data_IF_315582555140
#
_entry.id   IF_315582555140
#
_cell.length_a   1.000
_cell.length_b   1.000
_cell.length_c   1.000
_cell.angle_alpha   90.00
_cell.angle_beta   90.00
_cell.angle_gamma   90.00
#
_symmetry.space_group_name_H-M   'P 1'
#
loop_
_entity.id
_entity.type
_entity.pdbx_description
1 polymer ?
#
# COMPACT_ATOMS: atom_id res chain seq x y z
N UNK A 1 -16.81 3.35 34.08
CA UNK A 1 -16.75 2.30 35.22
C UNK A 1 -16.20 0.78 34.28
N UNK A 2 -14.78 0.60 34.06
CA UNK A 2 -14.87 -0.37 33.29
C UNK A 2 -14.88 -1.45 33.75
N UNK A 3 -15.67 -2.46 32.73
CA UNK A 3 -16.14 -3.70 33.31
C UNK A 3 -15.15 -4.88 33.60
N UNK A 4 -15.62 -5.02 34.78
CA UNK A 4 -14.76 -6.32 35.21
C UNK A 4 -15.26 -7.58 34.49
N UNK A 5 -14.45 -7.74 33.36
CA UNK A 5 -14.33 -9.22 32.79
C UNK A 5 -13.58 -9.90 33.51
N UNK A 6 -14.22 -10.92 34.22
CA UNK A 6 -12.99 -12.02 34.77
C UNK A 6 -11.48 -12.88 33.78
N UNK A 7 -10.93 -12.95 34.12
CA UNK A 7 -9.73 -13.43 33.36
C UNK A 7 -10.59 -15.00 32.96
N UNK A 8 -11.17 -15.41 32.80
CA UNK A 8 -11.64 -16.72 33.33
C UNK A 8 -12.39 -16.58 32.13
N UNK A 9 -13.50 -15.67 31.41
CA UNK A 9 -14.37 -15.18 30.85
C UNK A 9 -13.45 -14.30 29.44
N UNK A 10 -12.83 -13.69 29.32
CA UNK A 10 -11.97 -13.29 28.68
C UNK A 10 -11.44 -14.45 28.01
N UNK A 11 -10.63 -15.53 28.58
CA UNK A 11 -10.07 -16.93 27.86
C UNK A 11 -11.13 -17.18 27.19
N UNK A 12 -12.30 -17.83 27.67
CA UNK A 12 -13.40 -18.80 27.03
C UNK A 12 -13.72 -18.21 26.03
N UNK A 13 -14.02 -16.43 25.92
CA UNK A 13 -14.60 -15.56 24.83
C UNK A 13 -13.42 -15.65 23.54
N UNK A 14 -11.98 -15.62 23.66
CA UNK A 14 -10.90 -15.82 23.33
C UNK A 14 -10.88 -17.48 22.32
N UNK A 15 -11.43 -18.54 23.36
CA UNK A 15 -11.18 -19.96 22.99
C UNK A 15 -12.50 -20.01 21.42
N UNK A 16 -13.56 -19.29 21.92
CA UNK A 16 -14.54 -19.04 21.06
C UNK A 16 -14.44 -19.24 20.01
N UNK A 17 -13.67 -17.77 19.70
CA UNK A 17 -12.93 -17.08 18.69
C UNK A 17 -12.10 -17.93 18.04
N UNK A 18 -11.46 -18.66 18.42
CA UNK A 18 -10.65 -20.00 17.55
C UNK A 18 -10.52 -20.54 16.27
N UNK A 19 -11.82 -20.95 15.88
CA UNK A 19 -12.26 -21.45 14.83
C UNK A 19 -12.43 -20.57 13.73
N UNK A 20 -13.03 -19.57 14.31
CA UNK A 20 -12.98 -18.48 13.29
C UNK A 20 -11.38 -17.71 12.78
N UNK A 21 -10.50 -17.50 13.89
CA UNK A 21 -9.01 -17.22 13.42
C UNK A 21 -8.40 -18.15 12.80
N UNK A 22 -9.22 -19.24 12.75
CA UNK A 22 -8.29 -20.34 12.30
C UNK A 22 -8.53 -20.52 10.72
N UNK A 23 -10.31 -20.11 10.13
CA UNK A 23 -10.54 -19.60 9.14
C UNK A 23 -9.59 -18.56 7.96
N UNK A 24 -9.78 -17.06 9.39
CA UNK A 24 -9.15 -16.15 8.69
C UNK A 24 -7.50 -16.61 8.48
N UNK A 25 -6.85 -17.48 9.19
CA UNK A 25 -5.38 -17.87 8.88
C UNK A 25 -5.61 -19.00 7.87
N UNK A 26 -6.42 -19.50 7.43
CA UNK A 26 -6.27 -20.56 6.29
C UNK A 26 -6.60 -19.35 5.02
N UNK A 27 -7.34 -18.45 4.80
CA UNK A 27 -7.23 -17.64 3.33
C UNK A 27 -6.41 -16.43 3.95
N UNK A 28 -5.77 -16.55 4.64
CA UNK A 28 -4.79 -15.82 4.14
C UNK A 28 -3.91 -15.95 3.03
N UNK A 29 -3.27 -14.86 2.29
CA UNK A 29 -2.32 -14.87 1.10
C UNK A 29 -0.83 -15.15 1.89
N UNK A 30 -0.18 -16.20 1.54
CA UNK A 30 0.75 -16.57 1.75
C UNK A 30 1.78 -15.07 1.52
N UNK A 31 2.74 -15.42 2.45
CA UNK A 31 4.33 -14.03 2.31
C UNK A 31 4.90 -13.93 1.33
N UNK A 32 5.25 -13.28 0.44
CA UNK A 32 5.76 -13.49 -0.65
C UNK A 32 7.03 -12.73 -0.55
N UNK A 33 8.30 -13.28 -0.13
CA UNK A 33 9.42 -12.87 0.40
C UNK A 33 10.03 -11.98 -0.62
N UNK A 34 11.15 -11.12 -0.41
CA UNK A 34 11.89 -10.30 -1.24
C UNK A 34 13.16 -10.64 -1.31
N UNK A 35 13.47 -12.12 -1.72
CA UNK A 35 14.62 -12.91 -2.46
C UNK A 35 14.24 -13.35 -4.14
N UNK A 36 15.75 -13.73 -4.19
CA UNK A 36 16.22 -14.20 -5.38
C UNK A 36 15.05 -15.44 -6.24
N UNK A 37 14.82 -15.15 -7.74
CA UNK A 37 13.62 -16.05 -8.13
C UNK A 37 12.21 -15.59 -7.56
N UNK A 38 12.07 -14.34 -6.56
CA UNK A 38 10.47 -14.42 -6.43
C UNK A 38 10.30 -13.73 -7.38
N UNK A 39 8.61 -13.75 -8.03
CA UNK A 39 7.61 -12.84 -8.32
C UNK A 39 6.68 -11.73 -7.38
N UNK A 40 7.29 -10.94 -7.85
CA UNK A 40 6.38 -10.02 -7.26
C UNK A 40 5.42 -8.87 -8.05
N UNK A 41 4.53 -8.44 -8.10
CA UNK A 41 3.83 -7.22 -8.63
C UNK A 41 4.54 -6.17 -8.65
N UNK A 42 4.59 -5.62 -9.20
CA UNK A 42 5.03 -3.68 -9.38
C UNK A 42 4.17 -3.05 -10.24
N UNK A 43 3.49 -2.23 -10.03
CA UNK A 43 2.62 -1.47 -10.82
C UNK A 43 1.71 -2.09 -11.53
N UNK A 44 1.39 -3.54 -10.82
CA UNK A 44 0.54 -4.56 -11.05
C UNK A 44 0.89 -5.72 -11.82
N UNK A 45 2.18 -5.28 -12.56
CA UNK A 45 2.91 -6.15 -13.75
C UNK A 45 3.52 -7.48 -12.73
N UNK A 46 3.80 -8.86 -13.01
CA UNK A 46 4.38 -9.95 -12.68
C UNK A 46 5.99 -9.22 -12.86
N UNK A 47 6.69 -9.15 -11.89
CA UNK A 47 8.25 -8.83 -11.59
C UNK A 47 8.79 -9.90 -11.27
N UNK A 48 9.70 -10.60 -11.78
CA UNK A 48 10.82 -11.30 -11.44
C UNK A 48 12.12 -10.62 -11.01
N UNK A 49 12.25 -11.53 -9.47
CA UNK A 49 13.40 -10.50 -9.15
C UNK A 49 14.44 -11.40 -9.06
N UNK A 50 15.66 -10.77 -9.97
CA UNK A 50 17.26 -11.86 -10.00
C UNK A 50 18.22 -11.01 -9.42
N UNK A 51 18.78 -11.65 -8.88
CA UNK A 51 20.24 -11.36 -7.91
C UNK A 51 21.77 -11.55 -9.05
N UNK A 52 22.46 -10.67 -9.14
CA UNK A 52 23.97 -10.54 -10.08
C UNK A 52 24.74 -10.42 -9.48
N UNK A 53 25.10 -11.30 -8.94
CA UNK A 53 26.42 -11.50 -8.13
C UNK A 53 27.61 -10.78 -8.29
N UNK A 54 27.82 -10.36 -9.59
CA UNK A 54 28.96 -9.81 -10.22
C UNK A 54 28.74 -8.43 -10.87
N UNK A 55 27.56 -7.83 -10.17
CA UNK A 55 27.14 -6.34 -10.39
C UNK A 55 27.29 -5.75 -9.64
N UNK A 56 28.08 -4.79 -9.96
CA UNK A 56 27.88 -3.50 -8.46
C UNK A 56 26.58 -3.41 -8.18
N UNK A 57 26.81 -3.08 -6.82
CA UNK A 57 25.99 -2.53 -5.89
C UNK A 57 24.35 -1.49 -6.33
N UNK A 58 23.20 -2.29 -6.83
CA UNK A 58 22.46 -1.13 -7.90
C UNK A 58 21.13 -2.03 -8.03
N UNK A 59 20.13 -1.58 -8.32
CA UNK A 59 18.89 -2.14 -9.12
C UNK A 59 18.42 -1.20 -10.39
N UNK A 60 18.39 -2.58 -11.38
CA UNK A 60 17.58 -1.91 -12.76
C UNK A 60 15.90 -3.24 -13.01
N UNK A 61 15.35 -2.05 -13.45
CA UNK A 61 14.07 -2.89 -13.86
C UNK A 61 13.81 -2.87 -15.15
N UNK A 62 14.69 -4.23 -16.21
CA UNK A 62 13.95 -4.08 -17.37
C UNK A 62 13.44 -5.67 -17.59
N UNK A 63 12.20 -5.16 -18.88
CA UNK A 63 11.55 -6.25 -19.24
C UNK A 63 10.76 -7.36 -18.21
N UNK A 64 10.34 -6.95 -17.50
CA UNK A 64 9.70 -7.48 -15.99
C UNK A 64 10.65 -7.78 -15.29
N UNK A 65 12.05 -7.70 -15.23
CA UNK A 65 13.30 -8.20 -14.59
C UNK A 65 13.61 -7.57 -13.25
N UNK A 66 13.45 -7.22 -12.12
CA UNK A 66 14.53 -6.94 -11.09
C UNK A 66 15.78 -7.34 -11.16
N UNK A 67 16.62 -6.51 -11.56
CA UNK A 67 17.72 -7.30 -11.83
C UNK A 67 18.94 -6.56 -10.39
N UNK A 68 19.14 -7.27 -9.14
CA UNK A 68 19.47 -6.63 -7.90
C UNK A 68 21.27 -6.81 -7.92
N UNK A 69 22.07 -5.98 -7.76
CA UNK A 69 23.44 -6.36 -8.00
C UNK A 69 24.10 -6.20 -6.28
N UNK A 70 24.76 -6.66 -5.67
CA UNK A 70 25.55 -6.46 -4.20
C UNK A 70 25.45 -7.96 -3.57
N UNK A 71 25.69 -8.31 -2.62
CA UNK A 71 25.93 -9.32 -1.50
C UNK A 71 24.25 -9.92 -1.45
N UNK A 72 24.07 -11.21 -1.38
CA UNK A 72 22.98 -11.90 -1.26
C UNK A 72 22.09 -11.36 0.32
N UNK A 73 22.62 -11.11 1.24
CA UNK A 73 22.38 -10.58 2.22
C UNK A 73 21.44 -9.50 2.80
N UNK A 74 22.38 -8.53 1.77
CA UNK A 74 21.26 -7.13 1.39
C UNK A 74 19.82 -7.38 0.18
N UNK A 75 20.07 -8.30 -0.44
CA UNK A 75 18.61 -8.51 -1.45
C UNK A 75 17.44 -8.16 -1.13
N UNK A 76 17.08 -8.48 -0.05
CA UNK A 76 15.72 -8.53 0.26
C UNK A 76 15.49 -6.53 0.65
N UNK A 77 16.66 -6.24 1.56
CA UNK A 77 16.68 -4.89 1.89
C UNK A 77 16.81 -4.07 0.72
N UNK A 78 17.65 -4.10 0.06
CA UNK A 78 17.84 -3.22 -1.05
C UNK A 78 16.21 -3.46 -2.34
N UNK A 79 16.22 -4.33 -2.08
CA UNK A 79 14.73 -5.15 -2.93
C UNK A 79 13.47 -3.60 -2.38
N UNK A 80 13.47 -4.20 -1.21
CA UNK A 80 12.23 -2.66 -0.75
C UNK A 80 12.58 -1.49 -0.43
N UNK A 81 14.09 -1.01 -0.54
CA UNK A 81 14.53 0.32 -0.44
C UNK A 81 13.85 0.72 -1.88
N UNK A 82 14.11 0.22 -2.69
CA UNK A 82 13.78 0.37 -4.33
C UNK A 82 12.37 0.47 -4.15
N UNK A 83 11.63 -0.19 -3.99
CA UNK A 83 10.10 -0.01 -3.81
C UNK A 83 9.72 0.95 -3.54
N UNK A 84 10.29 1.31 -2.07
CA UNK A 84 9.53 2.15 -1.27
C UNK A 84 10.35 3.82 -2.08
N UNK A 85 11.39 3.69 -2.49
CA UNK A 85 11.57 5.19 -3.38
C UNK A 85 10.50 4.89 -4.66
N UNK A 86 10.56 4.53 -5.20
CA UNK A 86 9.55 4.29 -6.80
C UNK A 86 8.22 4.55 -6.08
N UNK A 87 7.87 3.96 -5.25
CA UNK A 87 6.56 4.26 -4.14
C UNK A 87 6.48 5.99 -4.07
N UNK A 88 7.19 6.54 -3.57
CA UNK A 88 7.56 7.91 -3.05
C UNK A 88 7.58 8.38 -4.57
N UNK A 89 8.58 8.47 -5.22
CA UNK A 89 8.36 8.73 -7.03
C UNK A 89 6.93 9.33 -7.29
N UNK A 90 6.35 7.85 -7.39
CA UNK A 90 4.65 8.04 -8.17
C UNK A 90 3.49 8.47 -7.05
N UNK A 91 3.63 8.42 -6.29
CA UNK A 91 2.89 9.23 -5.07
C UNK A 91 2.69 10.47 -5.38
N UNK A 92 4.16 11.18 -5.13
CA UNK A 92 4.40 12.11 -5.34
C UNK A 92 4.35 12.91 -6.52
N UNK A 93 4.41 12.50 -7.79
CA UNK A 93 3.70 12.83 -8.65
C UNK A 93 2.48 12.87 -9.65
N UNK A 94 1.31 11.46 -8.79
CA UNK A 94 0.67 11.77 -9.08
C UNK A 94 -0.36 12.60 -7.38
N UNK A 95 -0.25 12.83 -6.72
CA UNK A 95 -0.51 14.20 -5.93
C UNK A 95 -0.31 15.76 -6.42
N UNK A 96 0.33 15.93 -6.98
CA UNK A 96 0.71 17.00 -7.60
C UNK A 96 -0.13 17.03 -8.74
N UNK A 97 -0.11 16.34 -9.25
CA UNK A 97 -0.98 16.74 -10.28
C UNK A 97 -2.42 16.48 -10.18
N UNK A 98 -2.84 15.49 -9.36
CA UNK A 98 -4.52 15.84 -8.90
C UNK A 98 -4.48 16.80 -8.17
N UNK A 99 -3.67 17.48 -7.40
CA UNK A 99 -3.29 18.39 -6.41
C UNK A 99 -3.86 19.79 -7.13
N UNK A 100 -2.73 20.10 -8.57
CA UNK A 100 -3.08 20.95 -9.38
C UNK A 100 -4.60 21.47 -10.00
N UNK A 101 -5.16 20.29 -10.38
CA UNK A 101 -6.26 19.58 -10.70
C UNK A 101 -7.80 20.03 -9.64
N UNK A 102 -7.32 19.92 -8.72
CA UNK A 102 -8.53 20.35 -7.09
C UNK A 102 -8.32 22.00 -7.17
N UNK A 103 -6.80 22.26 -7.48
CA UNK A 103 -7.05 24.23 -7.73
C UNK A 103 -5.99 24.09 -5.80
N UNK A 104 -6.00 22.95 -5.08
CA UNK A 104 -5.17 22.66 -3.58
C UNK A 104 -3.70 23.23 -3.30
N UNK A 105 -3.41 22.67 -2.35
CA UNK A 105 -1.80 23.04 -1.80
C UNK A 105 -1.76 21.66 -1.05
N UNK A 106 -0.68 20.68 -0.98
CA UNK A 106 -0.51 19.77 -0.05
C UNK A 106 1.01 20.16 0.30
N UNK A 107 1.31 20.14 1.73
CA UNK A 107 2.06 20.40 2.11
C UNK A 107 3.37 19.60 2.54
N UNK A 108 2.89 18.35 2.25
CA UNK A 108 4.25 17.42 1.73
C UNK A 108 3.64 15.84 1.41
N UNK A 109 4.05 15.05 0.75
CA UNK A 109 4.03 13.74 0.41
C UNK A 109 5.07 12.60 1.08
N UNK A 110 4.69 11.67 2.12
CA UNK A 110 5.63 10.89 2.60
C UNK A 110 4.72 9.42 2.55
N UNK A 111 6.08 8.70 2.28
CA UNK A 111 5.39 6.68 2.36
C UNK A 111 5.85 6.65 3.38
N UNK A 112 5.32 5.38 4.44
CA UNK A 112 5.58 4.31 5.03
C UNK A 112 4.23 3.32 5.22
N UNK A 113 4.67 2.40 6.15
CA UNK A 113 4.19 0.67 6.11
C UNK A 113 2.55 1.15 7.41
N UNK A 114 1.89 1.52 6.94
CA UNK A 114 1.09 1.58 8.01
C UNK A 114 -0.02 0.53 8.06
N UNK A 115 -0.49 -0.60 8.84
CA UNK A 115 -0.88 -2.09 8.57
C UNK A 115 -2.41 -1.48 8.70
N UNK A 116 -3.33 -0.19 9.04
CA UNK A 116 -4.59 -0.27 9.06
C UNK A 116 -5.05 0.49 8.52
N UNK A 117 -4.43 1.31 6.93
CA UNK A 117 -5.10 2.26 5.95
C UNK A 117 -3.69 2.22 5.04
N UNK A 118 -4.35 2.96 3.64
CA UNK A 118 -3.81 2.65 2.40
C UNK A 118 -3.19 4.39 2.43
N UNK A 119 -3.50 4.97 2.70
CA UNK A 119 -3.30 7.00 2.93
C UNK A 119 -3.95 7.40 4.26
N UNK A 120 -3.34 8.73 4.48
CA UNK A 120 -3.92 9.79 5.18
C UNK A 120 -3.80 10.96 5.01
N UNK A 121 -4.63 12.37 5.05
CA UNK A 121 -4.30 13.47 5.04
C UNK A 121 -4.79 13.97 5.92
N UNK A 122 -3.37 14.83 6.66
CA UNK A 122 -3.68 15.82 7.80
C UNK A 122 -4.69 17.47 7.41
N UNK A 123 -5.68 17.76 8.59
CA UNK A 123 -5.63 19.37 8.29
C UNK A 123 -4.71 20.24 7.96
N UNK A 124 -3.53 19.98 8.05
CA UNK A 124 -2.47 21.01 8.00
C UNK A 124 -1.90 20.42 6.72
N UNK A 125 -2.37 19.44 5.54
CA UNK A 125 -2.30 19.19 4.38
C UNK A 125 -0.74 18.08 3.98
N UNK A 126 -0.41 17.83 4.98
CA UNK A 126 0.32 16.37 4.74
C UNK A 126 -0.08 15.15 4.43
N UNK A 127 0.19 14.92 3.53
CA UNK A 127 -0.23 13.52 3.02
C UNK A 127 0.96 12.40 3.18
N UNK A 128 0.62 10.58 4.01
CA UNK A 128 1.06 9.77 4.33
C UNK A 128 0.58 8.59 3.61
N UNK A 129 0.66 7.91 2.74
CA UNK A 129 0.83 6.95 1.51
C UNK A 129 1.53 5.51 2.36
N UNK A 130 0.76 4.06 2.23
CA UNK A 130 1.59 2.92 2.20
C UNK A 130 1.93 2.78 1.24
N UNK A 131 3.90 2.85 1.14
CA UNK A 131 4.85 1.94 -0.15
C UNK A 131 4.17 0.91 -0.95
N UNK A 132 3.51 -0.15 -0.22
CA UNK A 132 3.00 -0.80 -0.67
C UNK A 132 1.87 -0.57 -1.96
N UNK A 133 1.45 0.71 -1.99
CA UNK A 133 0.45 0.86 -3.17
C UNK A 133 0.86 0.88 -4.72
N UNK A 134 2.86 0.85 -4.59
CA UNK A 134 3.27 0.85 -5.91
C UNK A 134 3.41 -0.66 -6.19
N UNK A 135 2.75 -1.87 -5.39
CA UNK A 135 3.01 -3.32 -5.83
C UNK A 135 1.45 -3.25 -6.64
N UNK A 136 0.47 -2.21 -6.13
CA UNK A 136 -0.89 -2.52 -7.06
C UNK A 136 -1.25 -2.12 -8.88
N UNK A 137 -1.86 -2.04 -9.19
CA UNK A 137 -2.45 -1.56 -10.59
C UNK A 137 -2.33 0.38 -10.41
N UNK A 138 -1.90 0.96 -11.13
CA UNK A 138 -1.45 2.26 -11.16
C UNK A 138 -3.35 3.13 -11.21
N UNK A 139 -4.52 2.55 -11.62
CA UNK A 139 -5.38 2.63 -11.44
C UNK A 139 -5.66 2.42 -9.69
N UNK A 140 -5.64 1.70 -8.92
CA UNK A 140 -5.90 1.71 -7.55
C UNK A 140 -5.02 2.50 -6.99
N UNK A 141 -3.27 3.03 -6.60
CA UNK A 141 -2.98 4.25 -6.82
C UNK A 141 -3.29 5.30 -7.13
N UNK A 142 -3.85 6.16 -8.21
CA UNK A 142 -4.49 6.71 -8.23
C UNK A 142 -6.00 6.82 -7.23
N UNK A 143 -6.39 6.07 -7.39
CA UNK A 143 -8.00 6.54 -6.62
C UNK A 143 -7.05 6.72 -5.26
N UNK A 144 -6.12 5.98 -4.25
CA UNK A 144 -5.93 6.58 -3.10
C UNK A 144 -5.11 8.10 -2.94
N UNK A 145 -4.93 8.38 -4.21
CA UNK A 145 -3.94 9.56 -4.29
C UNK A 145 -5.45 10.72 -4.07
N UNK A 146 -6.35 10.07 -5.06
CA UNK A 146 -7.62 11.18 -5.68
C UNK A 146 -8.36 11.27 -4.18
N UNK A 147 -8.44 10.22 -3.52
CA UNK A 147 -8.87 10.12 -2.38
C UNK A 147 -8.59 11.13 -0.81
N UNK A 148 -7.08 11.00 -1.04
CA UNK A 148 -6.27 11.74 0.15
C UNK A 148 -6.57 13.38 -0.40
N UNK A 149 -6.09 13.49 -1.48
CA UNK A 149 -6.30 14.84 -1.78
C UNK A 149 -8.06 15.30 -1.88
N UNK A 150 -9.09 14.53 -2.26
CA UNK A 150 -10.22 14.61 -1.77
C UNK A 150 -10.09 15.52 -0.02
N UNK A 151 -9.39 15.15 0.81
CA UNK A 151 -9.82 15.65 1.98
C UNK A 151 -8.94 16.86 2.36
N UNK A 152 -7.79 17.45 1.03
CA UNK A 152 -7.81 18.84 1.12
C UNK A 152 -9.08 20.21 0.61
N UNK A 153 -9.96 19.25 0.34
CA UNK A 153 -11.34 20.04 0.09
C UNK A 153 -12.26 20.03 1.19
N UNK A 154 -12.78 18.66 1.63
CA UNK A 154 -13.30 18.38 2.90
C UNK A 154 -13.31 16.88 3.53
N UNK A 155 -12.80 17.56 4.83
CA UNK A 155 -11.89 17.06 5.93
C UNK A 155 -12.72 15.06 6.35
N UNK A 156 -14.46 15.51 5.85
CA UNK A 156 -15.21 14.60 6.32
C UNK A 156 -15.48 13.52 4.93
N UNK A 157 -16.30 12.51 5.33
CA UNK A 157 -16.89 11.92 3.85
C UNK A 157 -18.41 11.94 3.92
N UNK A 158 -18.30 13.31 3.61
CA UNK A 158 -20.07 14.48 3.63
C UNK A 158 -19.78 14.09 1.94
N UNK A 159 -21.40 13.36 1.25
CA UNK A 159 -21.87 14.05 -0.22
C UNK A 159 -21.10 15.08 -0.90
N UNK A 160 -20.35 16.02 -0.35
CA UNK A 160 -19.39 16.67 -0.95
C UNK A 160 -18.06 16.62 -1.13
N UNK A 161 -17.56 15.73 -0.03
CA UNK A 161 -16.41 14.56 -0.44
C UNK A 161 -16.56 13.74 -1.25
N UNK A 162 -17.82 13.14 -1.06
CA UNK A 162 -17.85 11.79 -2.42
C UNK A 162 -17.23 12.67 -3.69
N UNK A 163 -18.38 13.73 -3.91
CA UNK A 163 -18.44 14.26 -5.12
C UNK A 163 -17.07 14.83 -5.93
N UNK A 164 -15.85 15.19 -4.86
CA UNK A 164 -15.10 15.62 -5.18
C UNK A 164 -14.04 14.66 -5.12
N UNK A 165 -14.04 13.06 -4.55
CA UNK A 165 -12.83 12.03 -4.78
C UNK A 165 -13.75 11.46 -6.48
N UNK A 166 -15.13 11.23 -6.49
CA UNK A 166 -15.27 11.13 -8.10
C UNK A 166 -15.41 11.97 -9.24
N UNK A 167 -14.85 12.96 -9.07
CA UNK A 167 -14.30 14.22 -10.15
C UNK A 167 -12.54 14.10 -10.45
N UNK A 168 -12.16 13.87 -9.04
CA UNK A 168 -10.46 14.12 -9.11
C UNK A 168 -9.93 12.63 -9.73
N UNK A 169 -10.52 11.59 -9.45
CA UNK A 169 -10.05 10.24 -9.84
C UNK A 169 -10.41 9.84 -11.30
N UNK A 170 -11.26 10.91 -11.76
CA UNK A 170 -12.27 10.77 -13.01
C UNK A 170 -12.41 9.18 -13.36
N UNK A 171 -13.27 8.46 -12.29
CA UNK A 171 -13.50 6.69 -12.99
C UNK A 171 -14.73 6.45 -11.67
N UNK A 172 -14.89 5.20 -11.83
CA UNK A 172 -16.03 4.33 -11.01
C UNK A 172 -14.93 4.44 -10.01
N UNK A 173 -15.60 4.80 -8.93
CA UNK A 173 -14.62 5.16 -7.54
C UNK A 173 -15.26 3.76 -6.96
N UNK A 174 -16.14 3.12 -6.51
CA UNK A 174 -16.87 1.65 -6.46
C UNK A 174 -15.97 1.03 -6.33
N UNK A 175 -15.49 0.13 -8.47
CA UNK A 175 -14.62 -0.36 -9.06
C UNK A 175 -13.63 -0.28 -8.02
N UNK A 176 -13.21 1.04 -8.43
CA UNK A 176 -11.59 1.30 -8.07
C UNK A 176 -11.77 1.02 -6.11
N UNK A 177 -12.36 1.03 -5.40
CA UNK A 177 -12.62 0.72 -3.77
C UNK A 177 -12.59 -0.77 -3.95
N UNK A 178 -13.52 -1.54 -4.44
CA UNK A 178 -13.64 -2.75 -4.31
C UNK A 178 -11.88 -3.31 -4.74
N UNK A 179 -11.83 -2.78 -5.70
CA UNK A 179 -10.32 -3.81 -6.45
C UNK A 179 -9.02 -3.67 -5.41
N UNK A 180 -9.41 -2.41 -4.89
CA UNK A 180 -8.29 -2.26 -3.77
C UNK A 180 -8.92 -3.19 -2.24
N UNK A 181 -9.43 -3.25 -1.70
CA UNK A 181 -10.43 -4.26 -1.03
C UNK A 181 -10.22 -5.47 -1.40
N UNK A 182 -10.13 -6.29 -2.71
CA UNK A 182 -9.84 -7.52 -3.13
C UNK A 182 -8.28 -7.78 -3.08
N UNK A 183 -7.31 -6.82 -3.29
CA UNK A 183 -6.07 -6.91 -3.92
C UNK A 183 -4.93 -6.57 -2.22
N UNK A 184 -5.95 -6.20 -1.52
CA UNK A 184 -5.33 -5.73 -0.15
C UNK A 184 -4.60 -6.45 0.61
N UNK A 185 -4.89 -7.82 1.19
CA UNK A 185 -4.47 -9.26 1.18
C UNK A 185 -3.05 -9.48 0.94
N UNK A 186 -2.98 -9.31 -0.38
CA UNK A 186 -1.85 -9.84 -1.40
C UNK A 186 -1.05 -8.98 -1.08
N UNK A 187 -1.33 -7.44 -1.14
CA UNK A 187 -0.20 -6.48 -1.17
C UNK A 187 0.73 -6.27 -0.04
N UNK A 188 -0.35 -6.46 1.16
CA UNK A 188 0.58 -6.90 2.63
C UNK A 188 1.25 -8.04 2.80
N UNK A 189 1.11 -9.39 1.90
CA UNK A 189 1.67 -10.23 2.27
C UNK A 189 3.07 -9.79 1.25
N UNK A 190 3.45 -8.44 0.49
CA UNK A 190 4.79 -9.18 -0.16
C UNK A 190 5.61 -8.22 0.77
N UNK A 191 6.81 -9.09 1.20
CA UNK A 191 7.97 -7.94 2.18
C UNK A 191 7.88 -8.00 3.76
N UNK A 192 6.66 -8.77 3.90
CA UNK A 192 6.66 -8.83 5.80
C UNK A 192 7.58 -9.45 6.13
N UNK A 193 8.22 -8.74 6.77
CA UNK A 193 9.10 -9.43 7.93
C UNK A 193 8.60 -9.62 9.20
#
# INVERSE_FOLDING_TARGET
MPWRHSAKAALDWVAGQRPWIERQLEGAPKRLPLEDGAVIPVEGRPTRLVHVPTARRGITLADDVLHVGGPLESFGPAVERWLRTLARDRLSAATAAIAAEAGVSVRSVSVGDPVSRWGSCSSSGAIRFSWRLIIAPPEVLRFVVAHEVAHRLHMDHSPAFKAAEERLFGGPVAVARSELRRLSPALRAVGGG
#
